data_IF_902690097924
#
_entry.id   IF_902690097924
#
_cell.length_a   1.000
_cell.length_b   1.000
_cell.length_c   1.000
_cell.angle_alpha   90.00
_cell.angle_beta   90.00
_cell.angle_gamma   90.00
#
_symmetry.space_group_name_H-M   'P 1'
#
loop_
_entity.id
_entity.type
_entity.pdbx_description
1 polymer ?
#
# COMPACT_ATOMS: atom_id res chain seq x y z
N UNK A 1 10.02 21.70 12.51
CA UNK A 1 10.26 20.06 12.63
C UNK A 1 10.17 19.51 11.44
N UNK A 2 11.08 18.53 11.08
CA UNK A 2 11.40 18.31 9.53
C UNK A 2 11.03 17.06 9.76
N UNK A 3 10.44 16.34 8.72
CA UNK A 3 9.79 15.23 8.42
C UNK A 3 10.80 14.20 7.58
N UNK A 4 11.20 12.91 8.08
CA UNK A 4 11.80 12.21 7.61
C UNK A 4 11.03 11.24 6.70
N UNK A 5 10.95 11.02 5.16
CA UNK A 5 10.46 10.16 4.88
C UNK A 5 11.24 9.10 4.90
N UNK A 6 10.66 7.65 4.94
CA UNK A 6 11.73 6.61 5.35
C UNK A 6 10.80 5.42 3.83
N UNK A 7 11.45 4.97 2.62
CA UNK A 7 11.01 4.24 1.63
C UNK A 7 11.44 2.95 2.08
N UNK A 8 10.47 1.73 1.88
CA UNK A 8 10.96 0.46 2.42
C UNK A 8 10.04 -0.53 1.62
N UNK A 9 10.84 -1.78 1.23
CA UNK A 9 10.04 -2.89 0.69
C UNK A 9 9.83 -4.11 1.65
N UNK A 10 8.81 -4.25 2.03
CA UNK A 10 7.82 -5.19 2.72
C UNK A 10 8.75 -6.41 2.45
N UNK A 11 8.54 -6.80 1.19
CA UNK A 11 9.30 -8.14 0.71
C UNK A 11 10.09 -7.57 -0.82
N UNK A 12 10.91 -7.35 -0.71
CA UNK A 12 11.52 -6.78 -2.63
C UNK A 12 11.20 -7.96 -3.16
N UNK A 13 11.34 -7.33 -4.18
CA UNK A 13 10.74 -8.48 -5.81
C UNK A 13 12.00 -8.39 -6.36
N UNK A 14 12.46 -9.32 -7.31
CA UNK A 14 13.78 -9.52 -7.69
C UNK A 14 13.79 -8.53 -9.18
N UNK A 15 15.04 -8.16 -9.02
CA UNK A 15 15.67 -6.86 -9.86
C UNK A 15 14.83 -5.49 -9.39
N UNK A 16 14.31 -5.68 -8.26
CA UNK A 16 13.84 -4.40 -7.51
C UNK A 16 14.67 -3.08 -7.52
N UNK A 17 14.25 -1.96 -7.48
CA UNK A 17 15.33 -1.37 -7.40
C UNK A 17 15.48 -0.73 -5.73
N UNK A 18 16.05 0.26 -5.40
CA UNK A 18 16.16 0.81 -3.86
C UNK A 18 14.15 1.37 -3.87
N UNK A 19 13.72 1.52 -2.83
CA UNK A 19 12.34 1.56 -2.34
C UNK A 19 12.02 2.86 -2.91
N UNK A 20 12.97 3.90 -2.65
CA UNK A 20 12.91 5.24 -2.92
C UNK A 20 12.81 5.58 -4.06
N UNK A 21 13.66 4.98 -5.17
CA UNK A 21 13.80 5.10 -6.65
C UNK A 21 12.50 4.67 -6.68
N UNK A 22 11.52 3.64 -6.65
CA UNK A 22 10.44 2.67 -6.47
C UNK A 22 9.36 3.58 -6.67
N UNK A 23 9.78 4.30 -5.26
CA UNK A 23 8.18 4.90 -4.76
C UNK A 23 8.60 6.09 -5.80
N UNK A 24 9.85 7.08 -6.37
CA UNK A 24 9.86 8.70 -6.99
C UNK A 24 8.88 8.30 -8.42
N UNK A 25 9.60 6.85 -8.81
CA UNK A 25 8.95 7.08 -10.28
C UNK A 25 7.44 6.24 -10.40
N UNK A 26 7.07 6.21 -9.00
CA UNK A 26 5.19 5.24 -8.95
C UNK A 26 4.69 6.51 -9.00
N UNK A 27 5.07 7.73 -8.21
CA UNK A 27 4.53 8.84 -7.65
C UNK A 27 4.64 9.87 -9.14
N UNK A 28 5.81 9.44 -10.13
CA UNK A 28 6.03 9.98 -11.20
C UNK A 28 4.91 9.76 -12.07
N UNK A 29 4.33 8.34 -11.92
CA UNK A 29 3.50 8.33 -13.14
C UNK A 29 2.44 8.58 -12.62
N UNK A 30 1.62 8.77 -11.50
CA UNK A 30 0.70 8.48 -10.96
C UNK A 30 0.23 10.51 -10.88
N UNK A 31 1.01 11.10 -10.68
CA UNK A 31 1.33 12.74 -10.92
C UNK A 31 0.97 13.01 -13.01
N UNK A 32 1.24 12.30 -13.55
CA UNK A 32 1.67 12.30 -14.88
C UNK A 32 0.14 11.99 -15.64
N UNK A 33 -0.43 10.87 -14.56
CA UNK A 33 -1.65 10.51 -15.36
C UNK A 33 -3.05 10.27 -14.41
N UNK A 34 -3.16 11.06 -13.29
CA UNK A 34 -4.17 10.85 -12.32
C UNK A 34 -4.61 9.98 -11.52
N UNK A 35 -3.47 9.39 -11.14
CA UNK A 35 -3.68 7.94 -10.41
C UNK A 35 -2.51 7.05 -11.13
N UNK A 36 -2.17 5.49 -10.50
CA UNK A 36 -1.79 4.61 -10.87
C UNK A 36 -3.12 3.07 -10.77
N UNK A 37 -2.68 2.07 -11.79
CA UNK A 37 -3.19 1.04 -11.35
C UNK A 37 -2.58 -0.22 -12.21
N UNK A 38 -2.28 -1.30 -11.95
CA UNK A 38 -1.54 -2.24 -11.79
C UNK A 38 -1.58 -2.58 -13.45
N UNK A 39 -2.32 -2.33 -14.36
CA UNK A 39 -2.40 -2.29 -16.20
C UNK A 39 -1.19 -1.11 -16.31
N UNK A 40 -1.35 -0.11 -15.49
CA UNK A 40 -0.96 1.20 -15.88
C UNK A 40 0.30 1.24 -15.61
N UNK A 41 0.66 0.73 -14.35
CA UNK A 41 2.08 0.29 -13.74
C UNK A 41 2.89 -0.89 -15.18
N UNK A 42 2.30 -1.41 -15.33
CA UNK A 42 2.79 -2.79 -16.51
C UNK A 42 3.36 -1.70 -17.65
N UNK A 43 2.48 -1.26 -18.50
CA UNK A 43 2.51 -0.28 -19.09
C UNK A 43 3.94 0.39 -19.32
N UNK A 44 3.82 1.47 -18.38
CA UNK A 44 4.82 1.85 -18.00
C UNK A 44 6.51 1.42 -17.28
N UNK A 45 6.11 0.48 -17.18
CA UNK A 45 7.52 -0.63 -16.60
C UNK A 45 7.89 -1.74 -17.85
N UNK A 46 7.34 -1.61 -19.47
CA UNK A 46 7.91 -1.91 -20.46
C UNK A 46 9.16 -1.59 -20.84
N UNK A 47 9.27 -0.47 -20.51
CA UNK A 47 10.54 0.68 -21.21
C UNK A 47 11.92 -0.34 -20.55
N UNK A 48 12.92 -0.45 -20.87
CA UNK A 48 13.88 -0.98 -20.42
C UNK A 48 14.69 0.23 -19.80
N UNK A 49 14.28 1.50 -19.98
CA UNK A 49 14.40 2.37 -18.94
C UNK A 49 14.01 2.69 -18.10
N UNK A 50 12.91 2.02 -17.42
CA UNK A 50 12.06 2.20 -16.43
C UNK A 50 12.56 1.13 -15.51
N UNK A 51 12.87 2.04 -14.22
CA UNK A 51 14.01 1.18 -12.66
C UNK A 51 12.83 -0.14 -12.38
N UNK A 52 11.79 -0.03 -12.61
CA UNK A 52 10.83 -1.41 -12.14
C UNK A 52 10.78 -2.09 -13.27
N UNK A 53 11.51 -2.51 -14.58
CA UNK A 53 11.52 -2.75 -15.94
C UNK A 53 11.64 -4.37 -15.36
N UNK A 54 12.86 -4.51 -14.80
CA UNK A 54 13.50 -6.11 -14.14
C UNK A 54 12.57 -6.87 -13.21
N UNK A 55 11.51 -6.07 -12.42
CA UNK A 55 10.74 -7.04 -11.71
C UNK A 55 9.64 -7.57 -12.66
N UNK A 56 9.61 -7.51 -13.53
CA UNK A 56 8.48 -7.91 -14.60
C UNK A 56 8.95 -9.37 -15.08
N UNK A 57 8.18 -10.53 -15.42
CA UNK A 57 8.52 -11.48 -16.38
C UNK A 57 7.84 -10.74 -17.80
N UNK A 58 8.76 -10.58 -18.79
CA UNK A 58 8.29 -10.11 -20.26
C UNK A 58 8.43 -10.97 -21.29
N UNK A 59 9.09 -12.75 -21.47
CA UNK A 59 8.51 -13.35 -21.65
C UNK A 59 7.04 -14.02 -21.98
N UNK A 60 6.34 -13.94 -23.24
CA UNK A 60 4.90 -14.30 -23.43
C UNK A 60 4.68 -15.68 -23.03
N UNK A 61 5.85 -16.64 -23.53
CA UNK A 61 5.94 -18.10 -22.93
C UNK A 61 5.95 -18.63 -21.29
N UNK A 62 6.23 -17.74 -20.75
CA UNK A 62 6.42 -17.78 -19.51
C UNK A 62 5.76 -16.97 -18.36
N UNK A 63 4.63 -16.07 -19.07
CA UNK A 63 3.96 -15.01 -18.40
C UNK A 63 3.20 -14.42 -19.58
N UNK A 64 1.95 -14.87 -19.39
CA UNK A 64 0.39 -14.01 -19.84
C UNK A 64 0.95 -12.69 -19.41
N UNK A 65 -0.46 -12.16 -19.74
CA UNK A 65 -0.72 -10.30 -19.38
C UNK A 65 -1.54 -10.35 -18.24
N UNK A 66 -2.28 -10.99 -17.66
CA UNK A 66 -2.59 -11.52 -16.27
C UNK A 66 -1.77 -11.97 -15.32
N UNK A 67 -1.16 -12.34 -15.48
CA UNK A 67 0.45 -12.61 -14.59
C UNK A 67 1.59 -11.41 -14.30
N UNK A 68 1.30 -10.63 -15.55
CA UNK A 68 1.94 -9.36 -15.22
C UNK A 68 1.11 -8.33 -14.55
N UNK A 69 0.26 -8.10 -14.55
CA UNK A 69 -0.96 -7.52 -13.62
C UNK A 69 -0.94 -7.83 -12.29
N UNK A 70 -0.70 -9.06 -12.18
CA UNK A 70 -0.13 -9.56 -10.33
C UNK A 70 0.63 -9.62 -10.03
N UNK A 71 2.01 -9.19 -10.89
CA UNK A 71 3.26 -8.59 -10.49
C UNK A 71 3.43 -7.04 -10.04
N UNK A 72 2.57 -6.69 -10.71
CA UNK A 72 2.51 -5.05 -10.67
C UNK A 72 1.45 -4.76 -9.58
N UNK A 73 0.34 -5.85 -9.20
CA UNK A 73 -0.22 -5.56 -7.99
C UNK A 73 0.60 -5.86 -6.53
N UNK A 74 1.76 -6.59 -6.84
CA UNK A 74 2.76 -7.32 -5.56
C UNK A 74 3.16 -6.24 -5.73
N UNK A 75 3.78 -5.48 -6.50
CA UNK A 75 4.78 -4.42 -6.21
C UNK A 75 4.34 -3.00 -5.31
N UNK A 76 3.19 -2.94 -5.87
CA UNK A 76 2.09 -1.71 -5.38
C UNK A 76 2.05 -2.08 -3.80
N UNK A 77 1.69 -3.25 -3.45
CA UNK A 77 1.47 -3.60 -2.20
C UNK A 77 2.63 -3.77 -0.95
N UNK A 78 3.69 -3.75 -1.55
CA UNK A 78 4.46 -4.78 -0.68
C UNK A 78 6.04 -3.13 -0.34
N UNK A 79 5.63 -2.45 -1.54
CA UNK A 79 6.36 -1.15 -1.24
C UNK A 79 5.14 -0.34 0.09
N UNK A 80 6.44 -0.08 1.15
CA UNK A 80 5.59 0.65 2.39
C UNK A 80 6.67 2.37 2.35
N UNK A 81 5.68 3.53 3.08
CA UNK A 81 6.35 4.71 3.59
C UNK A 81 6.14 4.41 5.01
N UNK A 82 7.11 5.20 5.45
CA UNK A 82 7.03 5.78 6.93
C UNK A 82 7.58 7.41 7.06
N UNK A 83 6.70 7.87 7.82
CA UNK A 83 7.15 9.53 8.33
C UNK A 83 7.13 9.75 9.36
N UNK A 84 8.64 9.69 9.59
CA UNK A 84 9.39 9.67 10.95
C UNK A 84 9.03 11.41 11.64
N UNK A 85 8.90 11.26 12.81
CA UNK A 85 9.03 12.88 13.55
C UNK A 85 10.13 12.59 13.91
N UNK A 86 11.35 13.23 13.99
CA UNK A 86 13.19 12.92 14.60
C UNK A 86 13.44 10.98 14.23
N UNK A 87 14.80 11.20 14.64
CA UNK A 87 16.07 10.17 14.49
C UNK A 87 15.43 9.01 15.13
N UNK A 88 13.88 8.88 15.56
CA UNK A 88 13.49 7.55 15.69
C UNK A 88 12.98 6.14 14.81
N UNK A 89 13.29 4.81 14.90
CA UNK A 89 13.01 3.92 14.02
C UNK A 89 11.42 4.39 14.18
N UNK A 90 10.41 4.29 12.47
CA UNK A 90 9.23 4.30 12.84
C UNK A 90 8.50 3.47 13.50
N UNK A 91 7.88 3.19 14.45
CA UNK A 91 7.16 2.11 14.96
C UNK A 91 6.41 1.45 14.20
N UNK A 92 5.67 1.77 13.37
CA UNK A 92 5.32 1.06 12.37
C UNK A 92 5.32 1.55 10.55
N UNK A 93 5.31 0.43 9.68
CA UNK A 93 5.20 1.00 8.36
C UNK A 93 3.61 0.56 7.92
N UNK A 94 3.32 1.61 7.36
CA UNK A 94 2.09 1.72 6.54
C UNK A 94 2.33 1.31 4.91
N UNK A 95 1.37 0.88 4.27
CA UNK A 95 1.23 0.31 3.20
C UNK A 95 1.87 1.72 2.11
N UNK A 96 2.42 2.11 0.76
CA UNK A 96 2.57 3.06 0.61
C UNK A 96 1.36 3.60 -0.60
N UNK A 97 0.61 2.21 -1.25
CA UNK A 97 -0.53 2.27 -2.05
C UNK A 97 -1.87 1.42 -0.99
N UNK A 98 -3.12 2.36 -0.96
CA UNK A 98 -3.94 1.31 -0.93
C UNK A 98 -5.38 1.16 -2.03
N UNK A 99 -5.71 -0.06 -2.45
CA UNK A 99 -6.47 0.06 -3.32
C UNK A 99 -7.62 0.78 -3.39
N UNK A 100 -8.19 1.49 -4.09
CA UNK A 100 -9.17 2.39 -4.12
C UNK A 100 -11.16 1.38 -3.69
N UNK A 101 -10.96 0.47 -4.25
CA UNK A 101 -11.66 -0.61 -3.78
C UNK A 101 -11.65 -1.41 -2.81
N UNK A 102 -10.91 -0.98 -1.82
CA UNK A 102 -10.57 -2.00 -0.48
C UNK A 102 -11.58 -0.67 0.24
N UNK A 103 -11.43 0.65 0.03
CA UNK A 103 -11.97 1.75 0.90
C UNK A 103 -13.33 1.95 0.33
N UNK A 104 -13.99 2.26 -0.95
CA UNK A 104 -14.95 2.44 -1.60
C UNK A 104 -15.68 1.26 -2.06
N UNK A 105 -17.16 1.13 -1.45
CA UNK A 105 -18.01 0.25 -2.08
C UNK A 105 -18.00 -0.08 -3.76
N UNK A 106 -17.06 0.75 -4.39
CA UNK A 106 -16.61 1.13 -5.77
C UNK A 106 -16.23 -0.13 -6.69
N UNK A 107 -16.32 -1.60 -6.29
CA UNK A 107 -15.78 -2.71 -6.95
C UNK A 107 -14.91 -2.21 -8.34
N UNK A 108 -15.04 -1.28 -9.27
CA UNK A 108 -14.38 -1.03 -10.13
C UNK A 108 -13.92 -0.28 -10.18
N UNK A 109 -13.37 0.35 -9.31
CA UNK A 109 -12.13 1.27 -9.24
C UNK A 109 -10.93 0.56 -8.88
N UNK A 110 -10.26 0.42 -9.93
CA UNK A 110 -8.81 -0.24 -9.81
C UNK A 110 -7.75 0.49 -9.65
N UNK A 111 -7.93 1.73 -8.96
CA UNK A 111 -6.89 3.13 -8.51
C UNK A 111 -6.56 2.78 -7.13
N UNK A 112 -5.00 3.38 -7.08
CA UNK A 112 -4.25 2.94 -5.73
C UNK A 112 -4.29 4.58 -5.68
N UNK A 113 -4.93 4.32 -3.95
CA UNK A 113 -4.68 5.66 -3.17
C UNK A 113 -3.08 5.96 -2.28
N UNK A 114 -2.43 6.72 -2.16
CA UNK A 114 -1.74 7.06 -0.91
C UNK A 114 -2.07 7.29 0.17
N UNK A 115 -1.98 7.23 1.52
CA UNK A 115 -2.08 6.94 2.96
C UNK A 115 -2.36 8.71 3.02
N UNK A 116 -1.77 9.76 2.22
CA UNK A 116 -1.51 10.94 2.18
C UNK A 116 -3.21 11.57 1.84
N UNK A 117 -3.20 10.92 0.33
CA UNK A 117 -4.63 11.21 -0.68
C UNK A 117 -5.94 10.94 0.58
N UNK A 118 -5.87 9.80 1.21
CA UNK A 118 -6.86 8.91 2.09
C UNK A 118 -6.93 9.84 2.99
N UNK A 119 -6.43 10.60 3.76
CA UNK A 119 -6.05 11.41 5.21
C UNK A 119 -6.63 12.81 3.86
N UNK A 120 -6.13 13.38 3.20
CA UNK A 120 -6.27 15.18 2.95
C UNK A 120 -7.85 15.04 2.26
N UNK A 121 -8.93 13.65 2.27
CA UNK A 121 -9.99 13.48 1.83
C UNK A 121 -10.84 13.16 2.84
N UNK A 122 -11.82 13.44 3.37
CA UNK A 122 -12.88 13.71 4.60
C UNK A 122 -13.39 12.80 4.23
N UNK A 123 -14.07 12.70 3.03
CA UNK A 123 -15.06 11.07 2.93
C UNK A 123 -14.08 9.73 3.25
N UNK A 124 -13.15 9.64 2.05
CA UNK A 124 -12.13 8.48 1.90
C UNK A 124 -11.34 8.18 3.58
N UNK A 125 -11.02 9.34 4.19
CA UNK A 125 -10.26 9.26 5.49
C UNK A 125 -11.54 8.17 6.62
N UNK A 126 -12.52 8.77 6.49
CA UNK A 126 -13.48 8.08 7.21
C UNK A 126 -14.22 6.66 6.73
N UNK A 127 -14.09 6.48 5.83
CA UNK A 127 -14.42 4.92 5.00
C UNK A 127 -13.41 4.25 5.43
N UNK A 128 -11.81 5.18 5.23
CA UNK A 128 -10.95 3.91 5.73
C UNK A 128 -10.66 3.48 7.18
N UNK A 129 -11.42 4.49 8.02
CA UNK A 129 -11.23 4.48 9.39
C UNK A 129 -11.63 3.03 9.59
N UNK A 130 -13.47 3.38 9.04
CA UNK A 130 -14.60 2.54 9.73
C UNK A 130 -14.42 1.01 9.15
N UNK A 131 -13.35 1.22 8.09
CA UNK A 131 -12.90 -0.57 7.60
C UNK A 131 -12.02 -0.91 8.34
N UNK A 132 -10.48 -0.12 8.85
CA UNK A 132 -9.82 -0.94 9.88
C UNK A 132 -10.82 -0.63 11.32
N UNK A 133 -11.53 -0.02 11.23
CA UNK A 133 -12.16 -0.55 12.95
C UNK A 133 -12.85 -1.78 12.91
N UNK A 134 -13.46 -1.95 11.67
CA UNK A 134 -14.11 -3.32 11.34
C UNK A 134 -12.97 -4.79 11.35
N UNK A 135 -12.17 -4.18 10.96
CA UNK A 135 -10.99 -5.15 11.24
C UNK A 135 -10.67 -5.60 12.42
N UNK A 136 -10.11 -4.38 13.26
CA UNK A 136 -9.41 -4.41 14.45
C UNK A 136 -10.61 -5.33 15.38
N UNK A 137 -12.25 -5.29 14.87
CA UNK A 137 -13.12 -5.71 15.69
C UNK A 137 -13.32 -7.28 15.78
N UNK A 138 -12.79 -7.68 14.53
CA UNK A 138 -13.44 -8.90 14.05
C UNK A 138 -11.94 -9.53 14.53
N UNK A 139 -10.49 -8.80 15.07
CA UNK A 139 -9.01 -9.03 15.37
C UNK A 139 -9.76 -9.56 17.31
N UNK A 140 -10.19 -8.50 17.58
CA UNK A 140 -10.93 -8.34 18.87
C UNK A 140 -12.04 -9.40 19.28
N UNK A 141 -13.09 -10.01 18.63
CA UNK A 141 -13.63 -11.31 18.49
C UNK A 141 -12.81 -12.65 18.25
N UNK A 142 -11.98 -12.34 17.48
CA UNK A 142 -11.08 -13.51 18.06
C UNK A 142 -9.76 -14.12 18.72
N UNK A 143 -9.68 -12.94 19.38
CA UNK A 143 -8.48 -13.23 20.64
C UNK A 143 -9.33 -12.82 21.85
N UNK A 144 -10.38 -12.75 22.12
CA UNK A 144 -11.39 -12.37 23.45
C UNK A 144 -11.16 -13.98 24.24
N UNK A 145 -11.23 -14.74 23.21
CA UNK A 145 -11.53 -15.79 23.89
C UNK A 145 -10.16 -16.78 24.79
N UNK A 146 -9.32 -15.56 24.75
CA UNK A 146 -7.29 -15.97 25.61
C UNK A 146 -7.34 -14.63 26.51
N UNK A 147 -7.26 -15.69 27.74
CA UNK A 147 -7.22 -14.55 28.81
C UNK A 147 -5.58 -13.52 28.87
N UNK A 148 -4.41 -14.20 28.18
CA UNK A 148 -2.93 -13.43 27.77
C UNK A 148 -3.45 -12.02 27.11
N UNK A 149 -4.44 -12.09 26.11
CA UNK A 149 -5.31 -10.66 25.55
C UNK A 149 -6.11 -9.79 26.18
N UNK A 150 -6.51 -10.12 27.23
CA UNK A 150 -7.57 -9.33 28.54
C UNK A 150 -6.99 -7.80 28.08
N UNK A 151 -6.23 -7.27 28.48
CA UNK A 151 -5.33 -6.08 28.61
C UNK A 151 -5.65 -5.28 27.04
N UNK A 152 -5.27 -6.10 26.21
CA UNK A 152 -5.43 -5.46 24.43
C UNK A 152 -7.11 -5.54 24.24
N UNK A 153 -7.48 -6.20 24.46
CA UNK A 153 -9.18 -6.58 24.24
C UNK A 153 -9.99 -5.50 25.12
N UNK A 154 -9.59 -4.92 25.97
CA UNK A 154 -10.08 -3.60 27.00
C UNK A 154 -9.70 -2.89 26.50
N UNK A 155 -8.13 -2.53 25.76
CA UNK A 155 -7.81 -1.61 24.78
C UNK A 155 -8.84 -1.05 23.71
N UNK A 156 -8.97 -2.31 23.14
CA UNK A 156 -9.91 -1.88 21.64
C UNK A 156 -11.09 -1.78 21.73
N UNK A 157 -12.26 -2.12 23.01
CA UNK A 157 -13.28 -2.22 23.37
C UNK A 157 -13.37 -0.35 23.42
N UNK A 158 -12.36 0.34 24.10
CA UNK A 158 -12.49 1.38 24.35
C UNK A 158 -12.18 2.37 22.97
N UNK A 159 -12.25 2.30 21.74
CA UNK A 159 -11.70 2.42 20.23
C UNK A 159 -13.06 3.23 19.99
N UNK A 160 -13.36 4.51 19.98
CA UNK A 160 -14.75 4.59 19.21
C UNK A 160 -14.38 6.27 18.33
N UNK A 161 -14.80 6.01 17.11
CA UNK A 161 -14.41 6.84 15.90
C UNK A 161 -15.63 7.33 15.11
#
# INVERSE_FOLDING_TARGET
MKYKRICRWKRKPVGAPDADVAIKYIEGIKRKRGGITPKLLVMEAKTKKSPLHDCFEWNNNKAAKEYREIQARRILRFLVISEIEDDEEPESFVRAFVAASEITENEKSSRYLTIKEIRDDEDLDKQYKEQLLSELYEINHRIKAYDEFSLVVHAIERVKI
#
